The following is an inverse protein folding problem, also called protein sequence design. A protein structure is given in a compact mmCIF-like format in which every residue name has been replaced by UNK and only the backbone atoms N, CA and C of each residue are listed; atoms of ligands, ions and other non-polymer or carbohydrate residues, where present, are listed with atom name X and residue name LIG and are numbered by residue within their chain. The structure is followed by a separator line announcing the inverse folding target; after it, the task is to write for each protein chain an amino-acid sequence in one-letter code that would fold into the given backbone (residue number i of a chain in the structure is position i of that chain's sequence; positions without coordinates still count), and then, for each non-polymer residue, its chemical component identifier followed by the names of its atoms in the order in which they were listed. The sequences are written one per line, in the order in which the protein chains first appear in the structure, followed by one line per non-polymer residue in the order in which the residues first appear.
data_IF_975679238917
#
_entry.id   IF_975679238917
#
_cell.length_a   1.000
_cell.length_b   1.000
_cell.length_c   1.000
_cell.angle_alpha   90.00
_cell.angle_beta   90.00
_cell.angle_gamma   90.00
#
_symmetry.space_group_name_H-M   'P 1'
#
loop_
_entity.id
_entity.type
_entity.pdbx_description
1 polymer ?
#
# COMPACT_ATOMS: atom_id res chain seq x y z
N UNK A 1 -34.79 46.14 -12.11
CA UNK A 1 -35.70 45.61 -11.89
C UNK A 1 -36.00 44.56 -11.48
N UNK A 2 -37.28 44.32 -10.95
CA UNK A 2 -37.28 42.58 -10.25
C UNK A 2 -38.75 42.30 -10.84
N UNK A 3 -39.30 41.11 -11.10
CA UNK A 3 -40.74 40.51 -10.89
C UNK A 3 -40.03 39.35 -11.20
N UNK A 4 -40.42 38.42 -10.21
CA UNK A 4 -40.58 36.86 -10.16
C UNK A 4 -41.87 36.26 -10.86
N UNK A 5 -42.41 35.22 -11.55
CA UNK A 5 -43.58 34.95 -11.84
C UNK A 5 -43.51 33.54 -11.59
N UNK A 6 -44.71 32.76 -10.58
CA UNK A 6 -44.83 31.80 -10.17
C UNK A 6 -46.16 31.47 -11.39
N UNK A 7 -46.42 30.74 -11.63
CA UNK A 7 -47.45 29.76 -12.59
C UNK A 7 -47.88 28.28 -11.96
N UNK A 8 -48.94 28.79 -11.25
CA UNK A 8 -49.93 27.16 -10.79
C UNK A 8 -50.86 26.97 -11.67
N UNK A 9 -51.37 25.65 -11.82
CA UNK A 9 -52.94 25.18 -12.30
C UNK A 9 -53.50 24.37 -11.07
N UNK A 10 -54.89 24.76 -11.39
CA UNK A 10 -55.22 23.94 -9.97
C UNK A 10 -56.58 22.99 -10.45
N UNK A 11 -56.65 22.30 -9.03
CA UNK A 11 -57.60 21.31 -8.87
C UNK A 11 -58.60 20.15 -9.74
N UNK A 12 -58.99 19.06 -9.53
CA UNK A 12 -60.45 18.60 -9.14
C UNK A 12 -60.04 17.40 -8.09
N UNK A 13 -61.18 17.11 -7.22
CA UNK A 13 -61.60 16.59 -6.37
C UNK A 13 -62.83 15.57 -7.01
N UNK A 14 -62.98 14.10 -6.07
CA UNK A 14 -63.87 13.31 -5.98
C UNK A 14 -64.91 12.98 -6.93
N UNK A 15 -65.58 11.37 -6.23
CA UNK A 15 -66.41 10.61 -6.73
C UNK A 15 -66.01 9.60 -7.39
N UNK A 16 -65.63 8.27 -6.81
CA UNK A 16 -66.57 7.60 -5.66
C UNK A 16 -67.36 6.27 -5.65
N UNK A 17 -66.89 5.19 -5.81
CA UNK A 17 -67.99 4.05 -5.53
C UNK A 17 -67.97 2.95 -4.50
N UNK A 18 -68.55 2.28 -3.54
CA UNK A 18 -69.13 1.56 -3.05
C UNK A 18 -68.68 0.72 -2.83
N UNK A 19 -68.29 0.31 -1.23
CA UNK A 19 -68.53 -0.54 -0.65
C UNK A 19 -68.54 -2.89 -1.25
N UNK A 20 -68.17 -3.10 -1.17
CA UNK A 20 -68.60 -4.55 -0.77
C UNK A 20 -67.54 -5.44 -0.88
N UNK A 21 -67.69 -6.12 0.31
CA UNK A 21 -66.43 -7.44 1.14
C UNK A 21 -67.33 -8.67 0.16
N UNK A 22 -66.05 -9.42 0.15
CA UNK A 22 -66.63 -11.02 -0.02
C UNK A 22 -65.25 -11.70 1.08
N UNK A 23 -65.23 -11.52 2.36
CA UNK A 23 -66.59 -13.31 3.05
C UNK A 23 -64.95 -14.45 2.79
N UNK A 24 -64.12 -14.60 4.33
CA UNK A 24 -62.91 -15.35 4.01
C UNK A 24 -63.33 -16.56 3.55
N UNK A 25 -63.52 -17.45 2.90
CA UNK A 25 -63.26 -19.23 3.20
C UNK A 25 -61.70 -19.63 2.96
N UNK A 26 -61.48 -20.26 4.16
CA UNK A 26 -60.03 -20.82 4.73
C UNK A 26 -59.58 -21.80 3.27
N UNK A 27 -58.53 -21.39 3.10
CA UNK A 27 -57.46 -22.31 3.02
C UNK A 27 -55.86 -21.78 2.34
N UNK A 28 -54.68 -22.29 3.31
CA UNK A 28 -53.50 -22.04 3.48
C UNK A 28 -53.04 -21.40 3.16
N UNK A 29 -52.83 -20.79 4.31
CA UNK A 29 -51.03 -19.85 4.78
C UNK A 29 -50.41 -19.44 3.49
N UNK A 30 -50.09 -18.07 3.96
CA UNK A 30 -48.44 -17.54 3.52
C UNK A 30 -47.76 -17.21 2.35
N UNK A 31 -48.26 -16.07 2.13
CA UNK A 31 -47.03 -14.67 1.87
C UNK A 31 -45.61 -15.13 1.56
N UNK A 32 -45.16 -15.20 0.77
CA UNK A 32 -43.49 -15.33 0.79
C UNK A 32 -43.09 -14.79 -0.87
N UNK A 33 -43.79 -13.57 -1.11
CA UNK A 33 -43.26 -13.31 -2.60
C UNK A 33 -42.69 -11.48 -2.47
N UNK A 34 -42.51 -10.90 -1.23
CA UNK A 34 -42.83 -9.26 -1.45
C UNK A 34 -41.08 -9.11 -0.56
N UNK A 35 -40.54 -10.06 0.24
CA UNK A 35 -38.98 -10.02 0.48
C UNK A 35 -37.99 -10.03 -0.39
N UNK A 36 -37.55 -10.62 -1.48
CA UNK A 36 -37.18 -10.58 -2.59
C UNK A 36 -36.22 -10.27 -3.10
N UNK A 37 -36.66 -8.84 -3.46
CA UNK A 37 -36.67 -8.06 -4.18
C UNK A 37 -35.72 -6.22 -3.66
N UNK A 38 -36.66 -6.06 -2.69
CA UNK A 38 -34.94 -5.60 -1.63
C UNK A 38 -33.84 -6.06 -0.98
N UNK A 39 -33.53 -7.20 -1.22
CA UNK A 39 -32.37 -7.67 -0.46
C UNK A 39 -31.37 -8.08 -1.63
N UNK A 40 -31.89 -8.00 -2.99
CA UNK A 40 -31.31 -8.18 -3.90
C UNK A 40 -30.55 -6.78 -4.70
N UNK A 41 -31.02 -5.65 -4.66
CA UNK A 41 -30.39 -4.49 -4.73
C UNK A 41 -29.46 -3.74 -3.82
N UNK A 42 -29.74 -4.10 -2.03
CA UNK A 42 -28.57 -3.76 -1.16
C UNK A 42 -27.24 -4.66 -1.26
N UNK A 43 -27.14 -5.91 -1.85
CA UNK A 43 -26.15 -6.83 -2.18
C UNK A 43 -25.55 -6.57 -3.30
N UNK A 44 -25.95 -6.12 -3.94
CA UNK A 44 -25.61 -5.95 -6.05
C UNK A 44 -24.85 -4.53 -5.46
N UNK A 45 -24.98 -3.32 -4.80
CA UNK A 45 -24.25 -1.93 -5.03
C UNK A 45 -23.44 -2.56 -3.89
N UNK A 46 -23.19 -2.98 -3.20
CA UNK A 46 -21.96 -3.35 -2.25
C UNK A 46 -20.95 -4.42 -2.81
N UNK A 47 -21.68 -4.85 -4.07
CA UNK A 47 -20.32 -5.95 -5.25
C UNK A 47 -19.76 -4.79 -5.99
N UNK A 48 -20.81 -4.28 -6.72
CA UNK A 48 -20.11 -2.97 -7.40
C UNK A 48 -18.74 -1.81 -6.79
N UNK A 49 -19.70 -1.64 -6.07
CA UNK A 49 -18.46 -0.87 -5.10
C UNK A 49 -17.08 -1.15 -4.57
N UNK A 50 -16.83 -2.54 -4.31
CA UNK A 50 -16.20 -3.45 -3.98
C UNK A 50 -15.24 -3.28 -5.10
N UNK A 51 -15.85 -3.68 -6.31
CA UNK A 51 -14.93 -3.84 -7.61
C UNK A 51 -14.51 -2.43 -7.84
N UNK A 52 -15.14 -1.28 -7.58
CA UNK A 52 -14.68 0.09 -8.19
C UNK A 52 -14.15 0.14 -7.69
N UNK A 53 -13.78 -0.08 -5.94
CA UNK A 53 -12.37 0.15 -4.64
C UNK A 53 -11.27 -0.71 -5.13
N UNK A 54 -11.47 -1.95 -5.48
CA UNK A 54 -10.22 -2.59 -6.27
C UNK A 54 -9.92 -2.32 -7.82
N UNK A 55 -10.40 -1.41 -8.85
CA UNK A 55 -10.03 -0.51 -9.48
C UNK A 55 -9.80 0.37 -9.77
N UNK A 56 -9.99 1.47 -8.73
CA UNK A 56 -9.27 2.31 -8.11
C UNK A 56 -7.95 1.97 -7.83
N UNK A 57 -7.57 0.93 -6.67
CA UNK A 57 -6.32 0.76 -5.98
C UNK A 57 -5.54 0.16 -7.24
N UNK A 58 -5.94 -0.69 -8.77
CA UNK A 58 -5.69 -0.68 -9.47
C UNK A 58 -4.58 0.20 -10.77
N UNK A 59 -5.75 1.61 -10.90
CA UNK A 59 -5.34 2.26 -11.59
C UNK A 59 -6.39 1.79 -12.79
N UNK A 60 -7.39 1.18 -12.84
CA UNK A 60 -8.00 0.70 -14.09
C UNK A 60 -9.59 1.40 -13.99
N UNK A 61 -10.39 1.45 -15.17
CA UNK A 61 -11.11 1.83 -15.62
C UNK A 61 -12.14 0.46 -15.77
N UNK A 62 -13.19 0.32 -14.89
CA UNK A 62 -14.69 -0.51 -15.44
C UNK A 62 -15.76 0.11 -15.62
N UNK A 63 -15.72 1.47 -15.47
CA UNK A 63 -16.92 2.23 -16.00
C UNK A 63 -17.77 1.85 -17.61
N UNK A 64 -19.15 1.48 -17.30
CA UNK A 64 -20.10 0.68 -18.26
C UNK A 64 -19.71 -0.56 -18.33
N UNK A 65 -18.87 -0.93 -17.52
CA UNK A 65 -18.69 -2.70 -17.71
C UNK A 65 -19.24 -3.38 -16.91
N UNK A 66 -20.10 -4.98 -17.49
CA UNK A 66 -20.35 -5.58 -16.50
C UNK A 66 -19.59 -6.20 -15.14
N UNK A 67 -20.18 -6.55 -14.33
CA UNK A 67 -19.32 -7.08 -12.96
C UNK A 67 -18.52 -8.49 -13.29
N UNK A 68 -18.37 -9.37 -14.36
CA UNK A 68 -18.15 -10.04 -14.63
C UNK A 68 -17.05 -9.50 -15.24
N UNK A 69 -17.23 -8.93 -16.45
CA UNK A 69 -16.56 -7.89 -17.29
C UNK A 69 -14.71 -7.39 -16.27
N UNK A 70 -15.59 -6.40 -15.32
CA UNK A 70 -15.06 -6.08 -14.03
C UNK A 70 -14.41 -6.69 -13.57
N UNK A 71 -14.56 -7.84 -13.09
CA UNK A 71 -13.72 -8.71 -12.11
C UNK A 71 -12.78 -9.26 -12.90
N UNK A 72 -12.86 -9.83 -13.84
CA UNK A 72 -11.52 -9.93 -15.32
C UNK A 72 -10.41 -8.97 -15.27
N UNK A 73 -11.42 -7.86 -15.57
CA UNK A 73 -9.81 -6.93 -15.73
C UNK A 73 -9.37 -6.74 -14.67
N UNK A 74 -10.17 -6.99 -13.30
CA UNK A 74 -9.24 -6.36 -11.80
C UNK A 74 -8.26 -7.92 -12.17
N UNK A 75 -8.86 -9.19 -11.73
CA UNK A 75 -7.96 -9.90 -11.99
C UNK A 75 -6.67 -10.03 -12.87
N UNK A 76 -6.93 -10.03 -14.03
CA UNK A 76 -5.60 -9.53 -15.23
C UNK A 76 -4.39 -8.24 -14.52
N UNK A 77 -5.17 -7.18 -13.88
CA UNK A 77 -4.79 -6.26 -12.97
C UNK A 77 -3.71 -6.69 -12.34
N UNK A 78 -4.53 -7.78 -11.45
CA UNK A 78 -3.40 -8.03 -10.16
C UNK A 78 -2.77 -8.85 -10.19
N UNK A 79 -2.43 -9.93 -11.35
CA UNK A 79 -1.50 -10.91 -11.95
C UNK A 79 -0.95 -10.05 -12.62
N UNK A 80 -1.08 -8.76 -13.64
CA UNK A 80 -0.04 -7.59 -14.09
C UNK A 80 0.85 -7.30 -12.76
N UNK A 81 0.37 -6.48 -11.96
CA UNK A 81 0.55 -5.94 -10.16
C UNK A 81 1.80 -6.48 -9.79
N UNK A 82 1.30 -8.15 -9.83
CA UNK A 82 2.32 -9.17 -9.12
C UNK A 82 3.29 -9.57 -9.65
N UNK A 83 3.39 -9.70 -11.19
CA UNK A 83 4.00 -10.56 -11.97
C UNK A 83 4.01 -12.23 -12.12
N UNK A 84 2.76 -11.81 -12.02
CA UNK A 84 2.18 -13.38 -12.23
C UNK A 84 1.40 -13.64 -13.16
N UNK A 85 2.04 -14.44 -14.50
CA UNK A 85 1.51 -15.13 -15.63
C UNK A 85 -0.04 -15.70 -15.42
N UNK A 86 -1.28 -15.76 -15.70
CA UNK A 86 -2.28 -16.42 -15.60
C UNK A 86 -2.89 -16.83 -16.93
N UNK A 87 -2.35 -16.58 -17.94
CA UNK A 87 -2.60 -17.18 -19.49
C UNK A 87 -2.92 -18.51 -19.52
N UNK A 88 -4.00 -19.16 -20.24
CA UNK A 88 -4.56 -20.75 -20.37
C UNK A 88 -4.85 -20.75 -18.69
N UNK A 89 -4.97 -20.27 -18.06
CA UNK A 89 -5.42 -20.44 -16.51
C UNK A 89 -6.94 -21.05 -16.50
N UNK A 90 -7.51 -21.79 -15.49
CA UNK A 90 -9.36 -21.73 -15.19
C UNK A 90 -9.21 -20.14 -14.26
N UNK A 91 -10.31 -19.86 -14.06
CA UNK A 91 -10.86 -18.13 -12.88
C UNK A 91 -10.10 -18.96 -11.72
N UNK A 92 -10.41 -20.34 -10.99
CA UNK A 92 -9.61 -20.81 -9.97
C UNK A 92 -8.07 -20.77 -9.76
N UNK A 93 -7.87 -20.98 -10.83
CA UNK A 93 -6.49 -21.64 -10.70
C UNK A 93 -6.09 -20.29 -10.36
N UNK A 94 -5.90 -19.35 -11.62
CA UNK A 94 -5.52 -17.72 -11.87
C UNK A 94 -5.57 -17.29 -10.36
N UNK A 95 -6.92 -17.08 -9.48
CA UNK A 95 -7.11 -16.89 -8.89
C UNK A 95 -6.22 -17.52 -7.22
N UNK A 96 -6.19 -18.80 -7.62
CA UNK A 96 -5.24 -19.55 -6.08
C UNK A 96 -3.95 -18.78 -6.66
N UNK A 97 -3.78 -18.82 -8.17
CA UNK A 97 -1.75 -18.05 -8.19
C UNK A 97 -1.78 -17.08 -7.76
N UNK A 98 -2.61 -16.04 -7.73
CA UNK A 98 -2.95 -14.30 -7.73
C UNK A 98 -2.55 -14.45 -5.97
N UNK A 99 -3.41 -15.33 -5.50
CA UNK A 99 -3.62 -14.86 -3.76
C UNK A 99 -2.45 -15.57 -3.10
N UNK A 100 -1.51 -16.56 -3.63
CA UNK A 100 -0.15 -17.20 -3.40
C UNK A 100 0.62 -16.21 -3.18
N UNK A 101 0.95 -15.32 -4.56
CA UNK A 101 1.64 -14.68 -5.10
C UNK A 101 1.82 -13.26 -4.11
N UNK A 102 0.06 -12.87 -3.61
CA UNK A 102 -0.31 -12.15 -2.89
C UNK A 102 0.59 -12.53 -1.40
N UNK A 103 0.55 -13.65 -0.55
CA UNK A 103 0.95 -14.01 0.12
C UNK A 103 2.30 -13.84 0.65
N UNK A 104 3.27 -14.48 -0.42
CA UNK A 104 4.67 -14.58 -0.90
C UNK A 104 5.07 -13.19 -0.67
N UNK A 105 4.46 -12.13 -1.74
CA UNK A 105 4.93 -10.20 -1.10
C UNK A 105 4.45 -9.92 0.24
N UNK A 106 3.53 -10.39 0.95
CA UNK A 106 3.11 -10.22 2.13
C UNK A 106 4.26 -10.79 3.32
N UNK A 107 4.28 -11.74 3.22
CA UNK A 107 5.38 -12.34 3.62
C UNK A 107 7.14 -11.92 3.79
N UNK A 108 7.45 -11.64 2.61
CA UNK A 108 8.73 -11.02 2.20
C UNK A 108 8.85 -9.78 2.82
N UNK A 109 7.57 -8.74 2.97
CA UNK A 109 7.10 -7.65 3.08
C UNK A 109 7.61 -8.08 4.91
N UNK A 110 6.92 -8.48 5.70
CA UNK A 110 7.23 -8.86 7.17
C UNK A 110 8.42 -8.95 7.39
N UNK A 111 9.01 -10.04 6.52
CA UNK A 111 10.58 -10.33 6.89
C UNK A 111 11.37 -9.00 6.86
N UNK A 112 11.13 -8.18 5.64
CA UNK A 112 11.66 -6.91 5.31
C UNK A 112 11.83 -5.91 6.86
N UNK A 113 10.50 -6.15 7.06
CA UNK A 113 10.37 -5.19 8.12
C UNK A 113 11.04 -5.75 9.38
N UNK A 114 10.89 -7.03 9.73
CA UNK A 114 11.60 -7.45 10.81
C UNK A 114 12.92 -7.53 11.06
N UNK A 115 14.31 -7.60 9.62
CA UNK A 115 15.33 -7.08 9.61
C UNK A 115 15.53 -5.79 9.44
N UNK A 116 14.74 -5.03 9.43
CA UNK A 116 14.71 -3.64 9.80
C UNK A 116 14.70 -2.94 11.37
N UNK A 117 13.97 -3.90 11.97
CA UNK A 117 13.44 -3.76 12.89
C UNK A 117 14.85 -4.07 14.09
N UNK A 118 15.03 -5.75 13.73
CA UNK A 118 16.42 -5.97 14.33
C UNK A 118 17.91 -5.07 14.34
N UNK A 119 17.82 -4.54 13.01
CA UNK A 119 19.33 -3.25 12.88
C UNK A 119 18.82 -2.27 13.51
N UNK A 120 17.73 -1.73 14.01
CA UNK A 120 17.73 -0.78 14.78
C UNK A 120 17.60 -0.82 16.60
N UNK A 121 17.51 -2.76 16.15
CA UNK A 121 17.15 -2.94 17.85
C UNK A 121 15.93 -2.46 18.42
N UNK A 122 15.03 -2.63 17.97
CA UNK A 122 13.29 -2.51 18.21
C UNK A 122 12.53 -3.28 17.99
N UNK A 123 11.65 -4.07 19.01
CA UNK A 123 10.56 -4.95 18.90
C UNK A 123 9.27 -4.34 18.22
N UNK A 124 8.67 -5.20 17.02
CA UNK A 124 7.85 -5.12 15.97
C UNK A 124 6.80 -6.07 16.40
N UNK A 125 6.73 -7.35 17.65
CA UNK A 125 5.76 -8.17 17.93
C UNK A 125 4.50 -7.69 17.59
N UNK A 126 3.70 -8.33 17.50
CA UNK A 126 2.34 -8.38 17.54
C UNK A 126 1.48 -6.54 16.80
N UNK A 127 2.51 -5.94 16.23
CA UNK A 127 2.18 -4.70 15.43
C UNK A 127 1.67 -5.31 14.15
N UNK A 128 0.59 -4.46 13.90
CA UNK A 128 0.11 -4.26 12.52
C UNK A 128 1.08 -4.30 11.58
N UNK A 129 1.51 -4.37 9.87
CA UNK A 129 2.47 -3.99 9.40
C UNK A 129 2.45 -2.62 8.82
N UNK A 130 1.77 -1.34 8.89
CA UNK A 130 1.53 0.07 8.98
C UNK A 130 2.52 0.31 10.13
N UNK A 131 1.99 -0.20 11.49
CA UNK A 131 2.35 0.32 12.62
C UNK A 131 3.82 0.13 13.18
N UNK A 132 4.44 -1.40 12.44
CA UNK A 132 5.75 -1.81 12.50
C UNK A 132 6.16 -0.23 10.90
N UNK A 133 5.90 -0.49 10.46
CA UNK A 133 6.67 0.82 9.33
C UNK A 133 6.53 1.75 10.39
N UNK A 134 5.97 2.55 11.14
CA UNK A 134 6.14 3.93 11.53
C UNK A 134 6.96 3.84 13.06
N UNK A 135 6.76 2.91 13.57
CA UNK A 135 8.10 2.55 14.56
C UNK A 135 9.34 2.42 13.99
N UNK A 136 9.92 1.62 12.91
CA UNK A 136 10.77 1.28 12.10
C UNK A 136 11.52 2.81 11.42
N UNK A 137 10.12 3.99 11.17
CA UNK A 137 10.58 5.37 10.87
C UNK A 137 11.23 6.38 11.80
N UNK A 138 10.71 6.13 12.87
CA UNK A 138 10.59 6.48 14.07
C UNK A 138 11.77 6.49 14.58
N UNK A 139 12.08 4.95 14.81
CA UNK A 139 13.71 4.60 14.94
C UNK A 139 15.28 4.97 14.22
N UNK A 140 14.55 5.32 13.26
CA UNK A 140 15.42 5.24 11.81
C UNK A 140 15.80 7.07 11.90
N UNK A 141 15.00 7.75 12.56
CA UNK A 141 14.96 9.43 12.66
C UNK A 141 15.37 9.79 13.95
N UNK A 142 15.22 9.24 15.29
CA UNK A 142 16.00 8.69 15.90
C UNK A 142 17.21 8.49 16.07
N UNK A 143 18.01 7.77 15.51
CA UNK A 143 19.11 7.49 15.05
C UNK A 143 20.00 8.08 14.06
N UNK A 144 19.18 8.52 13.30
CA UNK A 144 20.30 10.26 12.39
C UNK A 144 20.35 11.42 13.24
N UNK A 145 19.04 11.56 14.52
CA UNK A 145 19.30 12.68 15.28
C UNK A 145 17.96 14.00 14.61
N UNK A 146 17.32 12.97 13.58
CA UNK A 146 16.29 14.12 12.67
C UNK A 146 14.63 13.98 13.95
N UNK A 147 14.55 14.96 13.68
CA UNK A 147 13.14 15.27 14.61
C UNK A 147 11.34 15.26 13.27
N UNK A 148 10.94 14.36 13.61
CA UNK A 148 9.81 14.12 12.39
C UNK A 148 8.07 14.17 12.93
N UNK A 149 8.27 14.76 13.84
CA UNK A 149 6.56 15.16 14.85
C UNK A 149 6.33 16.67 14.26
N UNK A 150 5.19 16.44 13.89
CA UNK A 150 3.95 17.15 13.23
C UNK A 150 4.63 16.76 11.61
N UNK A 151 5.30 16.46 11.24
CA UNK A 151 5.63 15.43 9.83
C UNK A 151 4.29 15.22 8.97
N UNK A 152 3.73 15.00 8.00
CA UNK A 152 3.24 14.45 6.94
C UNK A 152 3.97 12.85 6.91
N UNK A 153 4.07 11.63 6.39
CA UNK A 153 4.57 10.34 6.02
C UNK A 153 5.75 10.80 5.07
N UNK A 154 5.44 11.42 3.97
CA UNK A 154 6.04 11.69 3.06
C UNK A 154 7.21 12.74 3.28
N UNK A 155 6.80 13.93 4.17
CA UNK A 155 7.89 14.92 4.65
C UNK A 155 9.14 14.81 5.60
N UNK A 156 8.77 13.20 6.46
CA UNK A 156 8.94 12.61 7.23
C UNK A 156 10.34 11.65 6.21
N UNK A 157 9.86 10.97 5.80
CA UNK A 157 10.43 10.18 4.69
C UNK A 157 11.73 10.87 4.02
N UNK A 158 11.39 11.87 3.52
CA UNK A 158 12.50 12.66 2.67
C UNK A 158 13.65 13.39 3.84
N UNK A 159 13.26 13.41 4.65
CA UNK A 159 13.64 14.24 6.00
C UNK A 159 14.98 13.39 6.07
N UNK A 160 14.34 11.83 6.48
CA UNK A 160 15.15 10.90 7.00
C UNK A 160 15.80 10.40 5.82
N UNK A 161 15.51 10.33 4.50
CA UNK A 161 16.55 9.90 3.20
C UNK A 161 17.90 11.23 3.28
N UNK A 162 17.46 12.37 3.13
CA UNK A 162 18.56 13.62 3.37
C UNK A 162 19.18 13.55 4.26
N UNK A 163 18.49 13.25 5.67
CA UNK A 163 19.54 12.47 7.09
C UNK A 163 20.55 11.36 6.58
N UNK A 164 20.15 10.22 6.10
CA UNK A 164 21.04 9.21 5.93
C UNK A 164 22.12 9.37 4.46
N UNK A 165 21.55 10.38 3.59
CA UNK A 165 22.70 10.50 2.68
C UNK A 165 24.31 11.48 2.77
N UNK A 166 23.73 12.43 4.06
CA UNK A 166 24.04 13.23 4.97
C UNK A 166 25.29 12.25 5.46
N UNK A 167 25.03 11.42 6.21
CA UNK A 167 25.63 10.58 6.93
C UNK A 167 26.71 9.91 6.52
N UNK A 168 25.85 9.34 5.04
CA UNK A 168 26.95 8.48 4.13
C UNK A 168 27.72 9.30 3.74
N UNK A 169 27.99 10.61 3.49
CA UNK A 169 28.49 11.34 2.90
C UNK A 169 29.65 11.44 4.03
N UNK A 170 29.27 11.90 4.99
CA UNK A 170 30.12 12.52 5.80
C UNK A 170 30.98 11.41 6.22
N UNK A 171 30.68 9.85 6.18
CA UNK A 171 31.98 8.75 6.27
C UNK A 171 32.70 8.31 5.72
N UNK A 172 31.94 8.77 4.21
CA UNK A 172 33.33 9.08 2.90
C UNK A 172 33.99 9.95 2.95
N UNK A 173 33.64 11.10 3.71
CA UNK A 173 35.09 12.22 3.68
C UNK A 173 35.91 12.11 4.36
N UNK A 174 35.70 11.01 6.02
CA UNK A 174 36.11 10.73 6.78
C UNK A 174 36.91 9.46 6.41
N UNK A 175 36.83 8.50 5.75
CA UNK A 175 37.89 7.41 4.80
C UNK A 175 38.55 8.23 4.02
N UNK A 176 38.00 9.30 3.27
CA UNK A 176 39.19 9.50 2.36
C UNK A 176 39.66 10.50 2.61
N UNK A 177 39.98 10.99 4.07
CA UNK A 177 40.86 11.91 5.10
C UNK A 177 41.68 10.84 5.38
N UNK A 178 41.33 10.01 6.12
CA UNK A 178 42.20 8.93 6.93
C UNK A 178 43.06 8.52 5.73
N UNK A 179 42.87 8.22 4.48
CA UNK A 179 43.29 7.69 3.48
C UNK A 179 44.28 8.41 2.89
N UNK A 180 44.09 9.61 2.77
CA UNK A 180 45.39 10.79 2.33
C UNK A 180 46.34 11.34 3.67
N UNK A 181 45.45 10.59 4.59
CA UNK A 181 46.83 10.98 5.76
C UNK A 181 48.27 10.16 5.80
N UNK A 182 47.62 8.68 5.13
CA UNK A 182 48.38 7.77 5.01
C UNK A 182 48.86 7.47 3.58
N UNK A 183 48.77 8.18 2.41
CA UNK A 183 49.36 8.05 1.28
C UNK A 183 48.47 7.35 0.63
N UNK A 184 47.32 6.76 0.84
CA UNK A 184 46.62 6.15 -0.09
C UNK A 184 45.38 6.64 -1.08
N UNK A 185 45.92 6.60 -2.09
CA UNK A 185 44.68 7.05 -3.41
C UNK A 185 43.46 6.13 -3.30
N UNK A 186 42.24 6.88 -3.60
CA UNK A 186 41.41 6.50 -3.10
C UNK A 186 40.09 6.80 -4.06
N UNK A 187 40.60 7.56 -5.63
CA UNK A 187 40.09 7.69 -6.58
C UNK A 187 39.26 7.00 -6.91
N UNK A 188 37.64 6.59 -7.36
CA UNK A 188 37.25 5.72 -8.09
C UNK A 188 36.74 4.78 -7.09
N UNK A 189 37.53 4.60 -5.64
CA UNK A 189 37.11 3.75 -5.11
C UNK A 189 35.64 3.73 -4.14
N UNK A 190 35.10 2.49 -4.24
CA UNK A 190 34.05 2.52 -3.15
C UNK A 190 34.51 2.75 -1.55
N UNK A 191 33.57 3.16 -0.10
CA UNK A 191 33.75 3.17 1.01
C UNK A 191 34.28 2.07 1.43
N UNK A 192 33.75 0.53 0.86
CA UNK A 192 34.54 -0.69 1.18
C UNK A 192 35.66 -1.02 1.07
N UNK A 193 36.40 -0.48 -0.16
CA UNK A 193 37.59 -0.93 -0.62
C UNK A 193 38.51 0.24 -0.23
N UNK A 194 38.11 1.42 0.18
CA UNK A 194 38.80 2.28 1.11
C UNK A 194 39.54 1.67 2.61
N UNK A 195 38.16 1.25 3.24
CA UNK A 195 38.50 0.64 4.54
C UNK A 195 39.37 -0.67 4.35
N UNK A 196 39.33 -1.48 3.61
CA UNK A 196 40.23 -2.48 2.93
C UNK A 196 41.58 -2.02 3.07
N UNK A 197 41.78 -0.85 2.01
CA UNK A 197 43.22 -0.92 1.72
C UNK A 197 44.16 0.56 3.15
N UNK A 198 43.30 0.69 3.71
CA UNK A 198 43.61 1.80 5.14
C UNK A 198 43.82 0.33 6.17
N UNK A 199 42.98 -0.60 6.04
CA UNK A 199 43.16 -1.65 7.12
C UNK A 199 44.69 -2.04 6.51
N UNK A 200 45.39 -2.80 5.51
CA UNK A 200 46.32 -3.72 4.93
C UNK A 200 47.37 -2.64 5.33
N UNK A 201 47.13 -1.09 5.23
CA UNK A 201 48.72 -0.22 5.45
C UNK A 201 49.08 -0.55 7.22
N UNK A 202 47.94 -0.47 7.97
CA UNK A 202 47.97 -0.60 9.25
C UNK A 202 48.80 -2.36 9.71
N UNK A 203 48.36 -3.22 8.72
CA UNK A 203 48.89 -4.41 9.07
C UNK A 203 50.07 -4.32 7.91
N UNK A 204 51.22 -3.60 7.70
CA UNK A 204 52.29 -3.41 7.43
C UNK A 204 53.31 -3.11 8.90
N UNK A 205 54.29 -3.92 9.62
CA UNK A 205 54.93 -3.31 10.31
C UNK A 205 56.02 -2.32 9.90
N UNK A 206 55.99 -1.28 10.27
CA UNK A 206 56.90 -0.03 10.05
C UNK A 206 58.27 -0.69 10.24
N UNK A 207 58.82 -1.02 8.81
CA UNK A 207 60.06 -1.97 8.56
C UNK A 207 60.84 -0.70 7.60
N UNK A 208 61.35 0.43 8.26
CA UNK A 208 61.99 0.90 7.01
C UNK A 208 62.51 2.49 8.41
N UNK A 209 63.70 2.40 8.90
CA UNK A 209 65.10 2.64 8.82
C UNK A 209 65.98 2.62 9.45
N UNK A 210 66.97 1.64 10.04
CA UNK A 210 68.32 1.18 10.77
C UNK A 210 68.91 1.06 9.27
N UNK A 211 69.83 2.15 8.63
CA UNK A 211 70.86 1.72 8.13
C UNK A 211 71.30 2.95 7.41
N UNK A 212 72.18 3.49 7.94
CA UNK A 212 73.33 4.45 7.74
C UNK A 212 74.73 4.62 8.43
#
# INVERSE_FOLDING_TARGET
MKKKKILGIAVAAIIGISSIIPAFADTITSQNQTANVAQSQTNQVSKQEKLAKKAAKLGIDITGMTNEQAREKIREAEAAKLGVDISGLSKEDANAKIKAAKEAKKQAVTEKLTQRAAKLGIDITGLTGEQARDKIREAEAAKLGVDITGLSKEDAMAKIKAARETKKQSVTDKLKEKAEKIGIDVNGLTNKQIREKIKASKQIPNTTNVAE
#
